data_IF_513662545868
#
_entry.id   IF_513662545868
#
_cell.length_a   1.000
_cell.length_b   1.000
_cell.length_c   1.000
_cell.angle_alpha   90.00
_cell.angle_beta   90.00
_cell.angle_gamma   90.00
#
_symmetry.space_group_name_H-M   'P 1'
#
loop_
_entity.id
_entity.type
_entity.pdbx_description
1 polymer ?
#
# COMPACT_ATOMS: atom_id res chain seq x y z
N UNK A 1 -29.64 42.95 35.48
CA UNK A 1 -29.09 41.75 34.30
C UNK A 1 -29.45 40.45 34.46
N UNK A 2 -30.48 40.54 33.28
CA UNK A 2 -31.94 39.10 33.06
C UNK A 2 -31.00 37.71 33.23
N UNK A 3 -32.01 37.02 34.06
CA UNK A 3 -31.42 35.77 33.99
C UNK A 3 -31.80 35.13 32.82
N UNK A 4 -31.94 35.30 32.06
CA UNK A 4 -32.05 34.90 30.53
C UNK A 4 -30.58 34.66 29.71
N UNK A 5 -29.52 35.84 30.00
CA UNK A 5 -29.04 36.35 29.47
C UNK A 5 -27.29 35.37 30.01
N UNK A 6 -27.85 34.71 31.49
CA UNK A 6 -26.85 33.52 31.96
C UNK A 6 -27.12 32.10 31.50
N UNK A 7 -28.44 32.08 30.85
CA UNK A 7 -28.51 30.78 30.41
C UNK A 7 -28.26 30.40 28.70
N UNK A 8 -28.49 31.66 28.20
CA UNK A 8 -27.59 31.82 26.79
C UNK A 8 -26.40 31.61 26.54
N UNK A 9 -25.52 32.17 27.52
CA UNK A 9 -24.10 32.01 27.55
C UNK A 9 -23.61 31.18 28.09
N UNK A 10 -24.50 29.98 29.40
CA UNK A 10 -23.71 28.91 29.75
C UNK A 10 -24.23 27.86 28.43
N UNK A 11 -25.21 27.53 27.31
CA UNK A 11 -25.29 26.98 26.74
C UNK A 11 -24.40 27.17 25.25
N UNK A 12 -23.81 28.70 25.20
CA UNK A 12 -22.78 28.65 23.83
C UNK A 12 -21.48 28.27 24.19
N UNK A 13 -21.17 28.13 25.88
CA UNK A 13 -19.67 27.67 26.58
C UNK A 13 -20.05 26.05 26.53
N UNK A 14 -21.08 25.43 26.52
CA UNK A 14 -20.97 23.99 26.21
C UNK A 14 -20.98 23.51 24.84
N UNK A 15 -21.71 24.22 23.81
CA UNK A 15 -21.19 23.99 22.27
C UNK A 15 -20.07 24.02 21.81
N UNK A 16 -19.22 25.26 22.77
CA UNK A 16 -17.73 25.05 22.02
C UNK A 16 -17.12 24.40 22.58
N UNK A 17 -17.26 23.62 23.88
CA UNK A 17 -16.55 22.77 24.64
C UNK A 17 -16.52 21.44 23.85
N UNK A 18 -17.59 21.06 23.22
CA UNK A 18 -18.16 19.23 22.68
C UNK A 18 -17.18 19.62 21.22
N UNK A 19 -17.62 20.92 20.53
CA UNK A 19 -16.77 21.17 19.10
C UNK A 19 -15.42 20.93 19.16
N UNK A 20 -15.00 21.32 20.55
CA UNK A 20 -13.27 21.41 20.85
C UNK A 20 -12.71 19.68 20.85
N UNK A 21 -13.94 19.31 21.81
CA UNK A 21 -13.83 17.71 22.16
C UNK A 21 -13.84 16.61 20.60
N UNK A 22 -14.98 17.19 19.85
CA UNK A 22 -14.46 16.33 18.26
C UNK A 22 -13.37 16.35 17.52
N UNK A 23 -12.44 17.30 17.55
CA UNK A 23 -11.19 17.83 16.93
C UNK A 23 -10.15 17.00 17.51
N UNK A 24 -10.63 16.44 18.32
CA UNK A 24 -8.90 15.75 19.21
C UNK A 24 -9.25 13.89 19.18
N UNK A 25 -10.09 14.01 18.21
CA UNK A 25 -11.13 12.39 18.13
C UNK A 25 -10.24 11.60 16.80
N UNK A 26 -9.53 12.58 16.29
CA UNK A 26 -9.27 11.96 14.76
C UNK A 26 -7.46 11.58 14.27
N UNK A 27 -6.88 11.20 15.48
CA UNK A 27 -5.59 10.96 14.81
C UNK A 27 -5.17 9.70 15.80
N UNK A 28 -5.89 8.18 15.01
CA UNK A 28 -4.81 6.80 15.83
C UNK A 28 -3.64 7.10 15.21
N UNK A 29 -2.85 7.22 16.34
CA UNK A 29 -1.04 6.99 16.12
C UNK A 29 -1.02 5.09 15.93
N UNK A 30 -0.99 4.96 14.79
CA UNK A 30 -0.75 3.77 14.46
C UNK A 30 0.38 3.23 14.56
N UNK A 31 1.23 2.21 15.11
CA UNK A 31 2.39 1.80 15.02
C UNK A 31 2.85 1.53 13.84
N UNK A 32 3.93 1.83 12.70
CA UNK A 32 4.04 0.98 11.58
C UNK A 32 4.98 -0.71 12.21
N UNK A 33 4.24 -1.47 12.04
CA UNK A 33 4.73 -3.20 12.23
C UNK A 33 5.66 -3.75 11.28
N UNK A 34 6.90 -3.31 12.11
CA UNK A 34 7.96 -4.26 10.60
C UNK A 34 7.51 -5.09 10.22
N UNK A 35 7.98 -5.45 9.29
CA UNK A 35 7.94 -6.84 8.09
C UNK A 35 8.04 -7.82 8.37
N UNK A 36 7.33 -8.59 7.67
CA UNK A 36 7.55 -9.82 7.85
C UNK A 36 7.80 -10.47 6.67
N UNK A 37 9.46 -10.69 6.36
CA UNK A 37 10.08 -10.89 5.23
C UNK A 37 9.69 -12.26 4.58
N UNK A 38 8.81 -13.57 4.89
CA UNK A 38 8.30 -14.36 4.25
C UNK A 38 7.20 -14.45 3.43
N UNK A 39 6.08 -13.59 4.36
CA UNK A 39 4.78 -13.28 3.68
C UNK A 39 5.16 -12.35 3.20
N UNK A 40 5.95 -11.31 3.27
CA UNK A 40 5.83 -9.85 2.00
C UNK A 40 7.13 -10.74 0.80
N UNK A 41 8.20 -11.58 0.83
CA UNK A 41 8.16 -12.25 -0.74
C UNK A 41 7.47 -13.22 -1.55
N UNK A 42 6.27 -14.12 -0.58
CA UNK A 42 5.23 -15.09 -0.84
C UNK A 42 4.60 -14.00 -1.82
N UNK A 43 3.90 -13.16 -1.02
CA UNK A 43 2.84 -11.67 -2.04
C UNK A 43 3.83 -11.31 -3.01
N UNK A 44 4.81 -10.71 -2.71
CA UNK A 44 5.24 -10.49 -4.28
C UNK A 44 5.51 -11.68 -5.33
N UNK A 45 5.98 -12.85 -5.02
CA UNK A 45 5.78 -13.83 -5.89
C UNK A 45 4.64 -13.94 -6.38
N UNK A 46 3.46 -14.27 -5.78
CA UNK A 46 2.23 -14.04 -5.85
C UNK A 46 1.66 -13.21 -6.82
N UNK A 47 2.03 -11.90 -6.77
CA UNK A 47 1.89 -10.49 -7.63
C UNK A 47 2.67 -11.16 -9.16
N UNK A 48 3.92 -11.33 -8.93
CA UNK A 48 4.31 -11.73 -10.42
C UNK A 48 4.08 -12.24 -11.05
N UNK A 49 4.05 -13.95 -10.48
CA UNK A 49 3.27 -14.92 -10.98
C UNK A 49 1.80 -14.87 -11.92
N UNK A 50 0.75 -13.94 -10.98
CA UNK A 50 -0.46 -13.31 -11.72
C UNK A 50 -0.34 -12.59 -13.05
N UNK A 51 1.29 -11.68 -12.70
CA UNK A 51 1.38 -10.95 -13.90
C UNK A 51 2.11 -11.45 -15.39
N UNK A 52 2.48 -12.43 -15.01
CA UNK A 52 2.84 -13.32 -15.61
C UNK A 52 1.69 -14.33 -16.77
N UNK A 53 1.14 -14.91 -15.85
CA UNK A 53 -0.17 -15.51 -16.35
C UNK A 53 -1.23 -14.96 -17.13
N UNK A 54 -0.96 -13.15 -17.53
CA UNK A 54 -1.59 -12.57 -17.60
C UNK A 54 -2.81 -12.15 -17.18
N UNK A 55 -2.92 -11.80 -15.86
CA UNK A 55 -3.91 -11.38 -14.66
C UNK A 55 -3.58 -9.87 -15.02
N UNK A 56 -4.89 -9.34 -14.17
CA UNK A 56 -5.23 -8.11 -14.10
C UNK A 56 -4.61 -7.69 -12.66
N UNK A 57 -4.56 -6.43 -11.88
CA UNK A 57 -3.81 -6.15 -10.93
C UNK A 57 -5.32 -6.40 -9.93
N UNK A 58 -6.81 -5.98 -10.68
CA UNK A 58 -7.61 -6.44 -9.80
C UNK A 58 -8.14 -7.93 -9.24
N UNK A 59 -7.27 -8.50 -10.29
CA UNK A 59 -7.66 -10.02 -9.45
C UNK A 59 -7.26 -10.40 -8.10
N UNK A 60 -6.05 -9.54 -7.60
CA UNK A 60 -5.41 -9.89 -6.33
C UNK A 60 -6.29 -9.43 -5.42
N UNK A 61 -7.12 -8.25 -5.49
CA UNK A 61 -7.63 -7.50 -4.36
C UNK A 61 -8.80 -8.59 -3.75
N UNK A 62 -9.24 -9.88 -4.87
CA UNK A 62 -10.18 -10.89 -4.58
C UNK A 62 -9.51 -12.05 -3.76
N UNK A 63 -8.30 -11.61 -4.01
CA UNK A 63 -7.10 -13.27 -3.27
C UNK A 63 -7.42 -13.77 -1.55
N UNK A 64 -7.52 -14.04 -0.99
CA UNK A 64 -7.25 -14.41 0.66
C UNK A 64 -5.68 -14.68 0.63
N UNK A 65 -5.10 -13.44 1.55
CA UNK A 65 -5.38 -12.24 2.10
C UNK A 65 -5.63 -11.33 0.49
N UNK A 66 -6.19 -10.30 0.76
CA UNK A 66 -6.06 -9.44 -0.18
C UNK A 66 -4.64 -8.77 -0.85
N UNK A 67 -3.92 -8.69 -2.05
CA UNK A 67 -2.91 -8.12 -2.40
C UNK A 67 -3.24 -6.97 -2.69
N UNK A 68 -3.15 -5.47 -2.45
CA UNK A 68 -2.92 -4.12 -3.37
C UNK A 68 -1.91 -4.01 -3.89
N UNK A 69 -1.67 -4.06 -5.23
CA UNK A 69 -0.46 -3.95 -6.18
C UNK A 69 -0.65 -2.87 -7.46
N UNK A 70 0.62 -1.71 -7.03
CA UNK A 70 0.61 -0.62 -7.69
C UNK A 70 1.82 -0.89 -8.83
N UNK A 71 1.99 -1.24 -9.96
CA UNK A 71 2.75 -1.35 -11.13
C UNK A 71 2.23 -0.92 -12.82
N UNK A 72 3.13 0.84 -12.78
CA UNK A 72 2.78 1.23 -14.10
C UNK A 72 2.47 0.63 -15.58
N UNK A 73 3.72 -0.34 -15.22
CA UNK A 73 3.99 -0.86 -16.75
C UNK A 73 2.85 -2.04 -16.47
N UNK A 74 2.75 -3.12 -15.78
CA UNK A 74 1.15 -4.15 -15.84
C UNK A 74 0.09 -3.12 -15.84
N UNK A 75 -0.10 -2.09 -15.16
CA UNK A 75 -1.06 -1.21 -15.37
C UNK A 75 -1.45 -0.79 -16.72
N UNK A 76 -0.65 -0.33 -17.60
CA UNK A 76 -0.08 0.37 -18.68
C UNK A 76 -0.73 -1.31 -19.78
N UNK A 77 -0.35 -2.10 -19.46
CA UNK A 77 -1.10 -3.69 -20.20
C UNK A 77 0.14 -4.41 -20.50
N UNK A 78 1.34 -3.96 -20.41
CA UNK A 78 2.51 -4.49 -20.25
C UNK A 78 2.10 -6.34 -20.02
N UNK A 79 2.85 -7.33 -20.89
CA UNK A 79 2.57 -8.76 -20.23
C UNK A 79 4.43 -8.72 -19.54
N UNK A 80 4.35 -9.84 -18.78
CA UNK A 80 5.39 -10.11 -17.73
C UNK A 80 5.38 -11.55 -18.30
N UNK A 81 7.05 -11.44 -19.59
CA UNK A 81 7.61 -12.87 -19.90
C UNK A 81 7.91 -13.43 -19.24
N UNK A 82 9.24 -13.46 -18.06
CA UNK A 82 9.68 -13.47 -16.59
C UNK A 82 9.92 -12.92 -16.19
N UNK A 83 10.30 -13.31 -14.43
CA UNK A 83 11.05 -12.64 -13.92
C UNK A 83 11.90 -12.84 -12.90
N UNK A 84 13.34 -13.19 -12.53
CA UNK A 84 13.66 -13.47 -11.59
C UNK A 84 14.46 -12.26 -10.19
N UNK A 85 13.61 -12.98 -9.27
CA UNK A 85 13.83 -12.44 -7.89
C UNK A 85 15.63 -12.39 -7.43
N UNK A 86 16.07 -10.97 -7.17
CA UNK A 86 17.54 -11.31 -6.48
C UNK A 86 17.57 -11.39 -5.08
N UNK A 87 18.18 -12.55 -4.67
CA UNK A 87 18.10 -12.67 -3.39
C UNK A 87 17.02 -12.56 -2.46
N UNK A 88 17.03 -12.44 -0.80
CA UNK A 88 16.09 -12.54 0.23
C UNK A 88 15.57 -11.61 0.03
N UNK A 89 15.46 -10.02 -0.57
CA UNK A 89 14.89 -8.83 -0.05
C UNK A 89 15.88 -8.47 1.45
N UNK A 90 15.65 -7.30 1.64
CA UNK A 90 16.18 -6.50 2.98
C UNK A 90 15.29 -5.76 3.39
N UNK A 91 14.91 -6.10 4.38
CA UNK A 91 13.56 -5.69 5.77
C UNK A 91 14.14 -3.80 5.72
N UNK A 92 13.75 -2.96 5.51
CA UNK A 92 13.71 -1.55 5.88
C UNK A 92 12.24 -1.11 6.86
N UNK A 93 12.32 -1.29 8.00
CA UNK A 93 10.90 -0.93 8.79
C UNK A 93 9.70 -1.87 8.31
N UNK A 94 8.63 -0.69 7.95
CA UNK A 94 7.88 -1.73 7.48
C UNK A 94 7.76 -1.96 5.71
N UNK A 95 8.92 -1.89 5.36
CA UNK A 95 9.14 -2.61 3.66
C UNK A 95 9.70 -3.72 3.59
N UNK A 96 9.63 -4.74 2.90
CA UNK A 96 11.00 -5.42 2.27
C UNK A 96 11.22 -5.27 1.11
N UNK A 97 11.99 -4.68 0.86
CA UNK A 97 13.04 -4.32 -0.67
C UNK A 97 13.20 -5.13 -1.22
N UNK A 98 12.90 -5.66 -2.17
CA UNK A 98 13.50 -6.51 -3.49
C UNK A 98 13.56 -6.04 -4.86
N UNK A 99 14.47 -6.38 -5.08
CA UNK A 99 15.05 -6.09 -7.05
C UNK A 99 14.49 -7.45 -7.45
N UNK A 100 14.23 -7.04 -8.87
CA UNK A 100 13.55 -8.28 -9.51
C UNK A 100 14.40 -7.74 -11.03
N UNK A 101 14.60 -8.76 -11.87
CA UNK A 101 14.69 -8.52 -12.83
C UNK A 101 13.66 -8.80 -13.60
N UNK A 102 12.78 -8.34 -14.76
CA UNK A 102 11.51 -8.28 -15.34
C UNK A 102 11.72 -8.43 -17.00
N UNK A 103 11.34 -9.43 -17.30
CA UNK A 103 11.09 -9.41 -18.87
C UNK A 103 9.77 -8.95 -19.48
N UNK A 104 9.49 -8.09 -20.00
CA UNK A 104 8.39 -7.59 -20.44
C UNK A 104 8.60 -7.13 -21.91
N UNK A 105 6.72 -7.44 -22.45
CA UNK A 105 6.41 -7.56 -24.11
C UNK A 105 5.54 -6.60 -23.81
N UNK A 106 5.83 -5.32 -24.03
CA UNK A 106 4.89 -4.42 -24.57
C UNK A 106 4.76 -3.29 -25.99
N UNK A 107 3.27 -3.19 -26.46
CA UNK A 107 3.67 -2.94 -27.68
C UNK A 107 4.45 -3.40 -28.76
N UNK A 108 4.22 -4.58 -28.74
CA UNK A 108 4.99 -5.82 -29.71
C UNK A 108 6.46 -5.57 -29.45
N UNK A 109 7.41 -5.10 -28.81
CA UNK A 109 8.48 -4.70 -28.21
C UNK A 109 9.00 -5.71 -26.89
N UNK A 110 9.98 -6.34 -26.45
CA UNK A 110 11.03 -6.97 -25.68
C UNK A 110 11.39 -5.77 -24.69
N UNK A 111 11.28 -6.20 -23.90
CA UNK A 111 12.25 -4.78 -22.87
C UNK A 111 12.23 -5.74 -21.57
N UNK A 112 13.79 -5.54 -21.48
CA UNK A 112 13.75 -6.02 -19.40
C UNK A 112 13.90 -4.80 -18.71
N UNK A 113 13.52 -4.87 -17.38
CA UNK A 113 13.89 -4.02 -16.30
C UNK A 113 14.39 -4.73 -15.04
N UNK A 114 15.38 -3.56 -14.65
CA UNK A 114 15.80 -4.15 -13.11
C UNK A 114 14.80 -3.11 -12.08
N UNK A 115 13.68 -3.65 -11.44
CA UNK A 115 12.82 -3.20 -10.99
C UNK A 115 12.74 -3.18 -9.55
N UNK A 116 12.58 -2.33 -8.91
CA UNK A 116 12.68 -2.58 -7.44
C UNK A 116 11.47 -2.58 -6.34
N UNK A 117 11.29 -3.48 -5.52
CA UNK A 117 9.81 -3.32 -4.97
C UNK A 117 10.00 -2.91 -3.82
N UNK A 118 8.95 -2.64 -2.90
CA UNK A 118 8.23 -2.54 -2.01
C UNK A 118 7.35 -3.12 -1.94
N UNK A 119 7.49 -4.16 -0.23
CA UNK A 119 6.33 -4.84 0.18
C UNK A 119 6.24 -4.64 1.85
N UNK A 120 4.84 -4.68 2.05
CA UNK A 120 4.44 -4.38 3.49
C UNK A 120 3.98 -5.89 3.09
N UNK A 121 3.48 -5.90 4.84
CA UNK A 121 2.73 -7.01 5.82
C UNK A 121 1.56 -6.84 6.00
N UNK A 122 1.71 -5.09 7.18
CA UNK A 122 0.50 -4.83 7.91
C UNK A 122 0.39 -3.36 7.46
N UNK A 123 -1.05 -2.30 7.81
CA UNK A 123 -1.87 -3.64 7.91
C UNK A 123 -2.58 -4.24 6.65
N UNK A 124 -2.05 -4.17 5.82
CA UNK A 124 -2.47 -4.86 5.20
C UNK A 124 -1.01 -5.45 3.93
N UNK A 125 -1.46 -6.56 2.83
CA UNK A 125 -0.43 -6.42 2.10
C UNK A 125 -0.35 -6.03 0.63
N UNK A 126 0.78 -5.27 0.79
CA UNK A 126 0.79 -3.81 -0.48
C UNK A 126 1.97 -4.58 -1.48
N UNK A 127 1.93 -4.32 -2.42
CA UNK A 127 3.54 -4.57 -3.19
C UNK A 127 3.26 -3.48 -4.55
N UNK A 128 4.42 -2.20 -4.17
CA UNK A 128 4.43 -1.22 -4.97
C UNK A 128 6.37 -0.89 -5.80
N UNK A 129 6.21 -1.39 -7.15
CA UNK A 129 7.53 -1.02 -7.50
C UNK A 129 7.68 0.71 -7.06
N UNK A 130 9.15 0.92 -6.84
CA UNK A 130 9.50 2.04 -5.86
C UNK A 130 10.08 2.62 -7.97
N UNK A 131 9.50 3.78 -8.26
CA UNK A 131 9.90 4.64 -9.11
C UNK A 131 11.16 5.52 -9.06
N UNK A 132 12.09 5.68 -8.04
CA UNK A 132 12.82 6.69 -7.41
C UNK A 132 14.15 5.79 -7.32
N UNK A 133 14.36 4.96 -7.66
CA UNK A 133 15.34 3.70 -7.73
C UNK A 133 15.44 3.27 -9.37
#
# INVERSE_FOLDING_TARGET
MSIRNKILARRTVAALVVALAAIASGCSSGVAHPVDPGPAMDALKTVLDAWKEGKTPDFLKDAAPAIVVQDLEWLSGAKLESYQVEGDGVPADANLEVRVKLNLAAKGKKLQRDAHYLVTTSPALTVFRDMMR
#
